data_IF_922969673916
#
_entry.id   IF_922969673916
#
_cell.length_a   1.000
_cell.length_b   1.000
_cell.length_c   1.000
_cell.angle_alpha   90.00
_cell.angle_beta   90.00
_cell.angle_gamma   90.00
#
_symmetry.space_group_name_H-M   'P 1'
#
loop_
_entity.id
_entity.type
_entity.pdbx_description
1 polymer ?
#
# COMPACT_ATOMS: atom_id res chain seq x y z
N UNK A 1 -6.11 -4.07 -2.80
CA UNK A 1 -7.12 -4.94 -3.71
C UNK A 1 -8.21 -5.32 -2.86
N UNK A 2 -8.22 -5.03 -1.73
CA UNK A 2 -9.22 -4.86 -0.60
C UNK A 2 -10.62 -4.57 -0.89
N UNK A 3 -10.06 -3.06 -1.00
CA UNK A 3 -11.07 -2.31 -1.40
C UNK A 3 -12.48 -2.56 -2.86
N UNK A 4 -11.78 -3.06 -3.99
CA UNK A 4 -11.75 -4.12 -5.14
C UNK A 4 -12.78 -4.80 -4.82
N UNK A 5 -12.55 -6.17 -3.54
CA UNK A 5 -13.06 -7.03 -3.00
C UNK A 5 -14.81 -6.78 -2.42
N UNK A 6 -14.25 -5.44 -2.11
CA UNK A 6 -15.43 -4.15 -1.05
C UNK A 6 -16.46 -3.58 -2.74
N UNK A 7 -15.84 -3.28 -3.07
CA UNK A 7 -16.81 -3.44 -4.34
C UNK A 7 -17.44 -4.03 -5.50
N UNK A 8 -16.88 -4.82 -5.66
CA UNK A 8 -17.56 -6.18 -6.01
C UNK A 8 -18.62 -6.83 -5.38
N UNK A 9 -18.28 -6.70 -3.84
CA UNK A 9 -19.35 -7.41 -2.95
C UNK A 9 -20.50 -6.51 -3.29
N UNK A 10 -20.51 -5.01 -2.86
CA UNK A 10 -21.80 -4.09 -3.05
C UNK A 10 -22.46 -4.15 -4.33
N UNK A 11 -21.63 -4.53 -5.69
CA UNK A 11 -22.30 -4.74 -7.03
C UNK A 11 -23.05 -6.39 -6.54
N UNK A 12 -22.61 -7.22 -6.21
CA UNK A 12 -23.23 -8.65 -6.30
C UNK A 12 -24.15 -8.42 -5.13
N UNK A 13 -24.05 -7.92 -4.35
CA UNK A 13 -25.08 -8.00 -3.36
C UNK A 13 -25.71 -6.36 -2.45
N UNK A 14 -26.57 -5.81 -3.15
CA UNK A 14 -26.78 -4.76 -2.88
C UNK A 14 -27.39 -4.17 -1.69
N UNK A 15 -28.37 -5.18 -1.64
CA UNK A 15 -28.81 -4.92 -0.41
C UNK A 15 -28.12 -5.67 1.15
N UNK A 16 -27.45 -5.91 1.05
CA UNK A 16 -26.07 -6.61 1.77
C UNK A 16 -25.32 -5.88 2.14
N UNK A 17 -24.63 -5.80 3.59
CA UNK A 17 -23.71 -4.95 4.00
C UNK A 17 -22.71 -5.51 3.69
N UNK A 18 -21.41 -5.30 4.10
CA UNK A 18 -19.66 -5.44 3.71
C UNK A 18 -19.59 -6.27 4.52
N UNK A 19 -19.03 -7.19 4.93
CA UNK A 19 -18.44 -7.92 5.80
C UNK A 19 -18.09 -7.25 5.92
N UNK A 20 -17.73 -7.61 8.12
CA UNK A 20 -17.16 -7.17 8.89
C UNK A 20 -15.24 -7.63 8.89
N UNK A 21 -15.28 -8.74 8.35
CA UNK A 21 -14.12 -9.44 8.18
C UNK A 21 -13.05 -8.72 6.93
N UNK A 22 -14.16 -8.28 5.50
CA UNK A 22 -13.33 -7.54 4.94
C UNK A 22 -12.49 -6.36 5.22
N UNK A 23 -13.81 -5.59 6.69
CA UNK A 23 -13.22 -4.18 6.95
C UNK A 23 -12.11 -4.62 7.65
N UNK A 24 -12.35 -5.29 8.59
CA UNK A 24 -10.76 -5.94 9.30
C UNK A 24 -9.74 -6.10 8.53
N UNK A 25 -9.84 -6.70 7.56
CA UNK A 25 -8.76 -7.20 6.76
C UNK A 25 -7.86 -6.16 6.13
N UNK A 26 -8.94 -5.10 5.40
CA UNK A 26 -8.54 -3.91 5.33
C UNK A 26 -7.68 -3.03 5.89
N UNK A 27 -7.94 -2.90 7.11
CA UNK A 27 -7.51 -2.54 8.87
C UNK A 27 -6.12 -2.86 8.85
N UNK A 28 -6.04 -4.10 8.87
CA UNK A 28 -4.77 -5.09 8.96
C UNK A 28 -3.58 -4.74 7.46
N UNK A 29 -4.32 -4.83 6.76
CA UNK A 29 -3.19 -4.69 5.67
C UNK A 29 -2.92 -2.95 5.93
N UNK A 30 -3.72 -2.37 5.82
CA UNK A 30 -3.50 -1.09 5.65
C UNK A 30 -2.21 -0.60 6.95
N UNK A 31 -2.10 -1.43 7.96
CA UNK A 31 -1.27 -0.90 9.01
C UNK A 31 -0.37 -1.78 8.82
N UNK A 32 -0.38 -3.13 8.28
CA UNK A 32 1.35 -3.00 7.82
C UNK A 32 1.89 -2.44 6.66
N UNK A 33 1.21 -1.98 5.70
CA UNK A 33 1.81 -1.03 4.86
C UNK A 33 2.27 0.15 5.14
N UNK A 34 1.59 0.85 6.30
CA UNK A 34 2.23 1.47 7.02
C UNK A 34 3.43 1.51 7.81
N UNK A 35 3.67 0.59 8.53
CA UNK A 35 4.91 0.25 9.24
C UNK A 35 5.66 -0.14 8.41
N UNK A 36 5.74 -1.01 7.03
CA UNK A 36 6.57 -1.10 6.12
C UNK A 36 7.22 0.13 5.53
N UNK A 37 5.99 1.10 4.81
CA UNK A 37 6.55 2.54 4.85
C UNK A 37 8.06 3.03 5.53
N UNK A 38 7.23 2.85 7.01
CA UNK A 38 8.05 3.43 8.37
C UNK A 38 9.39 3.22 7.97
N UNK A 39 9.54 1.75 7.99
CA UNK A 39 10.81 0.90 7.53
C UNK A 39 11.93 0.90 6.61
N UNK A 40 11.00 1.55 5.26
CA UNK A 40 11.90 1.57 4.39
C UNK A 40 11.94 3.21 3.85
N UNK A 41 11.40 4.20 4.51
CA UNK A 41 11.68 5.57 4.44
C UNK A 41 13.03 5.54 4.24
N UNK A 42 13.53 5.37 5.44
CA UNK A 42 15.73 5.82 5.20
C UNK A 42 15.99 5.52 3.76
N UNK A 43 15.62 4.37 3.30
CA UNK A 43 15.79 3.80 1.97
C UNK A 43 15.33 4.27 0.74
N UNK A 44 14.34 4.71 0.96
CA UNK A 44 13.95 5.69 0.24
C UNK A 44 14.29 7.51 -0.12
N UNK A 45 14.63 7.97 0.68
CA UNK A 45 15.17 9.18 1.28
C UNK A 45 17.11 9.15 0.47
N UNK A 46 17.36 7.76 0.71
CA UNK A 46 18.80 7.89 0.10
C UNK A 46 18.93 7.11 -1.25
N UNK A 47 17.99 6.97 -2.16
CA UNK A 47 17.32 6.56 -3.48
C UNK A 47 17.03 7.94 -3.76
N UNK A 48 16.21 9.02 -3.14
CA UNK A 48 15.76 10.29 -3.74
C UNK A 48 17.10 11.34 -3.54
N UNK A 49 18.02 11.08 -2.71
CA UNK A 49 19.64 12.25 -2.58
C UNK A 49 19.53 12.12 -3.92
N UNK A 50 20.17 13.57 -4.94
CA UNK A 50 20.47 13.67 -6.08
C UNK A 50 22.04 13.16 -6.27
N UNK A 51 23.25 13.14 -5.49
CA UNK A 51 24.02 12.31 -5.63
C UNK A 51 24.11 11.11 -5.96
N UNK A 52 23.33 10.29 -5.21
CA UNK A 52 23.23 8.94 -5.45
C UNK A 52 22.44 8.75 -6.52
N UNK A 53 21.57 9.84 -7.19
CA UNK A 53 20.89 9.11 -8.30
C UNK A 53 21.81 9.41 -9.85
N UNK A 54 22.35 10.73 -9.03
CA UNK A 54 23.87 11.19 -9.98
C UNK A 54 24.71 10.01 -10.61
N UNK A 55 25.27 9.32 -9.38
CA UNK A 55 26.46 8.10 -9.50
C UNK A 55 25.78 7.02 -10.00
N UNK A 56 24.47 6.25 -9.69
CA UNK A 56 23.65 5.46 -10.05
C UNK A 56 23.73 5.73 -12.01
N UNK A 57 22.94 6.93 -12.15
CA UNK A 57 23.01 7.18 -13.85
C UNK A 57 24.46 6.96 -14.34
N UNK A 58 25.46 7.42 -13.72
CA UNK A 58 27.06 7.52 -14.46
C UNK A 58 27.72 6.18 -14.51
N UNK A 59 26.99 5.81 -14.15
CA UNK A 59 27.44 3.94 -13.71
C UNK A 59 26.99 3.04 -14.62
N UNK A 60 26.22 3.67 -15.66
CA UNK A 60 25.35 2.92 -17.28
C UNK A 60 26.14 2.55 -18.38
#
# INVERSE_FOLDING_TARGET
>A
MVDFAMDVYRNLFPDKEVPSSLRGKRTEVVAQLKQLQSETEPIVKVFEDPETMRQMQSTR
#
